data_IF_640598339703
#
_entry.id   IF_640598339703
#
_cell.length_a   1.000
_cell.length_b   1.000
_cell.length_c   1.000
_cell.angle_alpha   90.00
_cell.angle_beta   90.00
_cell.angle_gamma   90.00
#
_symmetry.space_group_name_H-M   'P 1'
#
loop_
_entity.id
_entity.type
_entity.pdbx_description
1 polymer ?
#
# COMPACT_ATOMS: atom_id res chain seq x y z
N UNK A 1 7.88 14.65 3.34
CA UNK A 1 7.26 14.08 2.93
C UNK A 1 7.55 13.72 1.45
N UNK A 2 7.99 12.54 1.29
CA UNK A 2 8.50 11.70 -0.04
C UNK A 2 8.54 12.60 -1.93
N UNK A 3 8.92 12.98 -2.42
CA UNK A 3 8.29 13.62 -3.36
C UNK A 3 8.01 12.30 -4.69
N UNK A 4 6.66 12.24 -4.80
CA UNK A 4 6.32 11.34 -5.83
C UNK A 4 6.80 11.32 -6.95
N UNK A 5 7.33 10.17 -7.78
CA UNK A 5 7.70 10.02 -8.55
C UNK A 5 6.83 10.54 -10.04
N UNK A 6 7.25 10.58 -11.16
CA UNK A 6 6.95 10.68 -12.53
C UNK A 6 6.37 9.32 -13.03
N UNK A 7 4.91 9.68 -13.58
CA UNK A 7 4.37 8.48 -14.43
C UNK A 7 3.13 8.44 -14.16
N UNK A 8 2.44 7.35 -14.92
CA UNK A 8 0.79 7.34 -14.38
C UNK A 8 0.57 6.72 -13.23
N UNK A 9 1.11 6.01 -12.91
CA UNK A 9 0.45 5.73 -11.78
C UNK A 9 0.70 6.96 -10.48
N UNK A 10 1.78 7.27 -10.53
CA UNK A 10 2.15 8.41 -9.55
C UNK A 10 1.42 9.96 -9.97
N UNK A 11 0.92 9.87 -11.07
CA UNK A 11 -0.29 10.95 -11.89
C UNK A 11 -1.80 10.46 -10.52
N UNK A 12 -2.13 9.18 -11.34
CA UNK A 12 -3.40 8.65 -10.17
C UNK A 12 -3.28 8.84 -8.73
N UNK A 13 -2.02 8.55 -7.97
CA UNK A 13 -2.14 8.79 -7.00
C UNK A 13 -2.06 10.50 -6.51
N UNK A 14 -1.71 11.26 -7.51
CA UNK A 14 -1.61 12.74 -6.83
C UNK A 14 -3.27 13.15 -7.13
N UNK A 15 -3.96 12.68 -8.28
CA UNK A 15 -5.28 13.23 -8.37
C UNK A 15 -6.19 12.40 -7.12
N UNK A 16 -6.21 11.22 -6.48
CA UNK A 16 -6.54 10.68 -5.45
C UNK A 16 -6.09 11.54 -4.04
N UNK A 17 -4.85 12.18 -3.72
CA UNK A 17 -4.74 12.65 -3.27
C UNK A 17 -5.11 14.40 -2.62
N UNK A 18 -5.28 15.04 -3.79
CA UNK A 18 -6.07 15.86 -4.42
C UNK A 18 -7.68 16.20 -3.84
N UNK A 19 -8.26 14.76 -4.19
CA UNK A 19 -9.61 14.90 -4.09
C UNK A 19 -9.92 14.39 -2.75
N UNK A 20 -8.98 13.60 -1.52
CA UNK A 20 -9.15 13.69 -0.14
C UNK A 20 -8.92 14.58 0.50
N UNK A 21 -7.52 15.68 0.02
CA UNK A 21 -7.49 17.19 0.87
C UNK A 21 -8.86 18.05 0.48
N UNK A 22 -9.47 17.90 -0.34
CA UNK A 22 -10.57 18.90 -0.89
C UNK A 22 -11.50 18.41 0.39
N UNK A 23 -12.14 16.80 0.87
CA UNK A 23 -12.73 16.31 1.39
C UNK A 23 -12.58 16.72 3.10
N UNK A 24 -11.32 17.36 2.96
CA UNK A 24 -11.08 17.21 4.46
C UNK A 24 -10.12 16.07 5.04
N UNK A 25 -9.91 15.14 4.66
CA UNK A 25 -9.62 13.99 5.07
C UNK A 25 -8.19 14.43 6.06
N UNK A 26 -8.37 14.27 6.99
CA UNK A 26 -6.82 14.00 8.38
C UNK A 26 -5.78 12.85 8.21
N UNK A 27 -4.81 13.41 8.40
CA UNK A 27 -3.48 12.01 7.82
C UNK A 27 -2.59 12.53 6.86
N UNK A 28 -1.11 12.08 7.27
CA UNK A 28 -0.24 12.03 6.06
C UNK A 28 -0.47 11.07 5.69
N UNK A 29 -0.58 11.69 4.04
CA UNK A 29 -0.82 10.51 2.94
C UNK A 29 1.11 10.23 2.05
N UNK A 30 1.45 9.24 1.40
CA UNK A 30 2.23 8.81 0.97
C UNK A 30 3.37 7.94 1.47
N UNK A 31 3.01 7.83 2.55
CA UNK A 31 4.06 6.70 3.55
C UNK A 31 3.16 5.09 3.05
N UNK A 32 4.41 4.17 3.82
CA UNK A 32 3.41 2.58 3.29
C UNK A 32 2.80 2.39 3.74
N UNK A 33 2.19 2.33 4.93
CA UNK A 33 1.22 2.40 5.55
C UNK A 33 0.00 3.16 6.22
N UNK A 34 -1.13 3.42 6.69
CA UNK A 34 -1.87 4.36 7.26
C UNK A 34 -1.66 4.00 8.79
N UNK A 35 -0.97 4.88 9.66
CA UNK A 35 -1.55 5.20 11.08
C UNK A 35 -2.42 5.89 11.77
N UNK A 36 -3.59 4.99 12.49
CA UNK A 36 -4.68 5.64 12.53
C UNK A 36 -4.35 5.11 14.46
N UNK A 37 -4.66 6.72 14.91
CA UNK A 37 -4.94 6.46 16.66
C UNK A 37 -6.15 6.10 16.97
N UNK A 38 -6.05 4.84 17.66
CA UNK A 38 -7.52 4.82 18.02
C UNK A 38 -7.07 4.69 19.95
N UNK A 39 -7.32 5.71 20.78
CA UNK A 39 -6.80 6.43 22.04
C UNK A 39 -5.37 5.87 22.63
N UNK A 40 -4.98 5.58 22.85
CA UNK A 40 -3.71 5.04 23.82
C UNK A 40 -2.92 3.96 22.71
N UNK A 41 -3.57 3.34 21.71
CA UNK A 41 -3.19 2.78 20.57
C UNK A 41 -2.78 2.73 19.22
N UNK A 42 -1.74 2.70 18.44
CA UNK A 42 -1.92 3.14 17.55
C UNK A 42 -2.26 1.61 15.80
N UNK A 43 -3.52 2.27 15.00
CA UNK A 43 -2.76 0.97 14.07
C UNK A 43 -2.52 1.53 13.03
N UNK A 44 -1.96 0.41 12.35
CA UNK A 44 -1.43 0.26 11.06
C UNK A 44 -2.03 -0.81 10.26
N UNK A 45 -2.17 0.07 9.12
CA UNK A 45 -3.17 -0.67 7.85
C UNK A 45 -2.38 -0.08 6.45
N UNK A 46 -2.28 -1.13 5.96
CA UNK A 46 -1.68 -1.27 4.26
C UNK A 46 -2.67 -2.03 3.60
N UNK A 47 -2.97 -2.43 2.27
CA UNK A 47 -3.58 -2.71 1.25
C UNK A 47 -2.64 -3.06 0.06
N UNK A 48 -2.68 -4.55 -0.31
CA UNK A 48 -1.56 -4.61 -2.19
C UNK A 48 -2.63 -5.90 -2.39
N UNK A 49 -2.39 -5.86 -3.70
CA UNK A 49 -3.13 -6.66 -4.74
C UNK A 49 -1.48 -7.33 -5.19
N UNK A 50 -1.93 -8.61 -5.28
CA UNK A 50 -0.98 -9.47 -6.27
C UNK A 50 -1.76 -10.50 -6.97
N UNK A 51 -1.24 -9.76 -8.33
CA UNK A 51 -2.56 -10.47 -9.83
C UNK A 51 -1.43 -11.01 -10.80
N UNK A 52 -2.41 -12.46 -11.27
CA UNK A 52 -1.32 -13.12 -12.17
C UNK A 52 -1.65 -12.77 -13.01
N UNK A 53 -0.51 -13.20 -14.36
CA UNK A 53 0.21 -12.33 -15.53
C UNK A 53 0.76 -10.88 -15.23
N UNK A 54 0.87 -10.39 -13.80
CA UNK A 54 1.91 -9.25 -13.52
C UNK A 54 3.14 -9.66 -12.67
N UNK A 55 1.74 -9.93 -10.88
CA UNK A 55 3.15 -10.42 -9.75
C UNK A 55 3.68 -12.40 -9.70
N UNK A 56 2.47 -13.14 -10.70
CA UNK A 56 2.41 -14.59 -10.50
C UNK A 56 2.38 -15.10 -11.62
N UNK A 57 2.50 -16.15 -12.18
CA UNK A 57 1.72 -16.90 -13.03
C UNK A 57 1.38 -18.37 -12.31
N UNK A 58 0.74 -19.38 -12.40
CA UNK A 58 0.09 -20.48 -11.34
C UNK A 58 0.63 -21.37 -12.22
N UNK A 59 1.56 -21.83 -13.53
CA UNK A 59 2.02 -22.71 -14.43
C UNK A 59 3.91 -22.15 -13.88
N UNK A 60 4.41 -21.18 -12.93
CA UNK A 60 5.60 -21.31 -12.00
C UNK A 60 5.31 -21.36 -10.94
N UNK A 61 4.39 -20.96 -10.17
CA UNK A 61 4.36 -21.27 -8.58
C UNK A 61 3.12 -21.81 -8.00
N UNK A 62 3.46 -22.49 -7.28
CA UNK A 62 2.39 -22.71 -6.13
C UNK A 62 1.46 -22.51 -5.69
N UNK A 63 0.17 -22.59 -5.20
CA UNK A 63 -0.99 -21.88 -4.66
C UNK A 63 -0.08 -21.24 -3.44
N UNK A 64 0.44 -22.34 -2.89
CA UNK A 64 0.86 -21.75 -1.65
C UNK A 64 2.05 -20.56 -1.54
N UNK A 65 2.93 -20.96 -2.43
CA UNK A 65 4.28 -19.77 -2.81
C UNK A 65 3.93 -19.13 -3.19
N UNK A 66 2.51 -18.50 -4.11
CA UNK A 66 1.63 -17.36 -4.27
C UNK A 66 1.17 -16.54 -3.43
N UNK A 67 0.54 -17.32 -2.70
CA UNK A 67 0.23 -16.90 -0.76
C UNK A 67 1.34 -16.51 -0.01
N UNK A 68 2.79 -16.89 0.16
CA UNK A 68 3.20 -16.51 1.65
C UNK A 68 3.96 -15.11 0.45
N UNK A 69 4.50 -14.82 -1.04
CA UNK A 69 5.57 -13.86 -1.49
C UNK A 69 3.83 -12.59 -1.56
N UNK A 70 2.50 -12.62 -1.87
CA UNK A 70 1.43 -11.62 -1.50
C UNK A 70 1.45 -11.57 -0.26
N UNK A 71 1.87 -12.54 1.02
CA UNK A 71 1.86 -12.00 2.56
C UNK A 71 2.97 -11.14 2.77
N UNK A 72 4.00 -11.95 2.45
CA UNK A 72 5.28 -11.25 2.62
C UNK A 72 5.03 -9.66 1.97
N UNK A 73 4.67 -9.73 0.78
CA UNK A 73 5.21 -8.07 0.22
C UNK A 73 4.25 -7.28 1.26
N UNK A 74 2.45 -7.68 1.62
CA UNK A 74 1.68 -6.76 2.30
C UNK A 74 1.89 -6.53 3.64
N UNK A 75 2.89 -7.57 4.13
CA UNK A 75 3.85 -7.58 5.49
C UNK A 75 4.78 -6.21 5.82
N UNK A 76 5.53 -6.35 4.26
CA UNK A 76 6.76 -5.68 3.98
C UNK A 76 6.38 -3.95 4.39
N UNK A 77 5.46 -3.51 4.19
CA UNK A 77 5.05 -2.33 4.21
C UNK A 77 4.42 -2.15 5.69
N UNK A 78 4.30 -3.38 6.73
CA UNK A 78 4.15 -2.76 8.05
C UNK A 78 5.28 -2.58 8.93
N UNK A 79 5.95 -4.14 8.21
CA UNK A 79 6.96 -3.63 9.28
C UNK A 79 7.92 -2.78 8.66
N UNK A 80 7.75 -1.55 7.64
CA UNK A 80 8.62 -0.37 7.44
C UNK A 80 8.19 0.65 8.38
N UNK A 81 6.79 0.68 8.84
CA UNK A 81 6.60 1.72 9.72
C UNK A 81 6.83 1.54 11.26
N UNK A 82 7.71 0.27 12.13
CA UNK A 82 8.16 0.19 13.23
C UNK A 82 7.66 -1.41 13.68
#
# INVERSE_FOLDING_TARGET
>A
MTELGAGAEFDRLRAIFARLREQKADGELGDDCALVRLGGTTLAASVDLSLEGVHFRTDWLSFQEIGWRAAAAALSDLAAAG
#
